data_IF_007774983924
#
_entry.id   IF_007774983924
#
_cell.length_a   1.000
_cell.length_b   1.000
_cell.length_c   1.000
_cell.angle_alpha   90.00
_cell.angle_beta   90.00
_cell.angle_gamma   90.00
#
_symmetry.space_group_name_H-M   'P 1'
#
loop_
_entity.id
_entity.type
_entity.pdbx_description
1 polymer ?
#
# COMPACT_ATOMS: atom_id res chain seq x y z
N UNK A 1 1.23 15.81 -3.80
CA UNK A 1 1.59 16.82 -3.44
C UNK A 1 1.56 16.96 -2.40
N UNK A 2 0.72 18.24 -1.51
CA UNK A 2 0.78 18.33 -0.33
C UNK A 2 1.11 17.60 0.84
N UNK A 3 0.25 16.48 0.75
CA UNK A 3 0.83 15.49 1.44
C UNK A 3 2.04 14.56 1.92
N UNK A 4 2.69 15.05 0.92
CA UNK A 4 4.83 14.74 0.49
C UNK A 4 5.58 15.78 1.26
N UNK A 5 5.19 17.31 0.30
CA UNK A 5 6.27 18.49 1.14
C UNK A 5 5.20 19.43 1.56
N UNK A 6 4.25 18.70 2.18
CA UNK A 6 3.73 19.94 3.26
C UNK A 6 3.02 20.99 2.33
N UNK A 7 1.55 21.71 2.89
CA UNK A 7 0.77 22.53 2.34
C UNK A 7 1.29 23.88 2.09
N UNK A 8 2.78 24.39 2.41
CA UNK A 8 3.23 25.87 1.92
C UNK A 8 3.94 25.15 0.60
N UNK A 9 5.24 24.16 0.65
CA UNK A 9 5.59 24.07 -0.66
C UNK A 9 4.52 23.62 -1.57
N UNK A 10 3.80 22.70 -1.18
CA UNK A 10 2.34 22.51 -2.44
C UNK A 10 1.92 24.03 -3.10
N UNK A 11 1.76 24.81 -2.23
CA UNK A 11 1.50 26.13 -3.05
C UNK A 11 2.13 26.72 -3.45
N UNK A 12 3.52 26.72 -3.18
CA UNK A 12 4.62 27.71 -3.75
C UNK A 12 4.91 26.86 -4.79
N UNK A 13 4.96 25.65 -5.09
CA UNK A 13 4.82 24.95 -6.89
C UNK A 13 3.64 25.29 -7.55
N UNK A 14 2.43 25.32 -7.22
CA UNK A 14 1.72 25.54 -7.77
C UNK A 14 1.33 26.72 -8.37
N UNK A 15 1.74 28.02 -7.35
CA UNK A 15 1.45 29.45 -7.80
C UNK A 15 2.53 30.29 -8.45
N UNK A 16 3.82 29.30 -8.00
CA UNK A 16 4.76 29.92 -9.02
C UNK A 16 5.49 28.99 -10.31
N UNK A 17 5.02 28.02 -10.77
CA UNK A 17 5.62 27.71 -11.41
C UNK A 17 6.85 27.13 -11.89
N UNK A 18 7.71 27.30 -10.92
CA UNK A 18 9.12 27.80 -10.99
C UNK A 18 9.23 26.22 -11.49
N UNK A 19 10.84 25.60 -11.99
CA UNK A 19 11.06 24.67 -11.61
C UNK A 19 11.93 24.31 -10.76
N UNK A 20 12.33 22.86 -10.27
CA UNK A 20 13.16 22.72 -8.99
C UNK A 20 14.14 21.27 -9.47
N UNK A 21 15.49 21.72 -8.73
CA UNK A 21 16.28 20.78 -9.29
C UNK A 21 16.17 19.80 -8.58
N UNK A 22 17.22 18.71 -8.65
CA UNK A 22 16.68 17.11 -8.19
C UNK A 22 17.54 17.16 -6.41
N UNK A 23 18.24 18.43 -5.92
CA UNK A 23 18.32 18.61 -4.78
C UNK A 23 17.43 19.27 -4.34
N UNK A 24 16.97 20.35 -4.84
CA UNK A 24 15.83 21.07 -4.17
C UNK A 24 14.48 20.07 -3.79
N UNK A 25 14.38 19.17 -4.93
CA UNK A 25 13.17 17.80 -4.76
C UNK A 25 13.67 16.99 -3.49
N UNK A 26 14.60 16.60 -3.48
CA UNK A 26 14.91 16.03 -2.16
C UNK A 26 14.78 16.85 -1.14
N UNK A 27 15.45 18.10 -1.30
CA UNK A 27 15.58 18.40 0.49
C UNK A 27 14.21 18.85 1.15
N UNK A 28 12.94 18.95 -0.36
CA UNK A 28 11.60 18.82 0.39
C UNK A 28 10.93 17.91 0.09
N UNK A 29 11.66 16.75 -0.04
CA UNK A 29 11.18 15.47 0.10
C UNK A 29 10.07 15.04 -0.42
N UNK A 30 10.16 15.54 -1.86
CA UNK A 30 9.37 15.14 -3.31
C UNK A 30 9.82 13.89 -3.62
N UNK A 31 11.12 13.84 -3.56
CA UNK A 31 11.74 12.29 -3.98
C UNK A 31 12.90 12.03 -3.02
N UNK A 32 13.07 10.24 -3.18
CA UNK A 32 13.77 9.57 -2.20
C UNK A 32 14.99 9.53 -2.50
N UNK A 33 15.50 9.97 -3.13
CA UNK A 33 17.20 9.86 -3.36
C UNK A 33 17.39 10.43 -4.86
N UNK A 34 19.00 10.72 -4.95
CA UNK A 34 19.70 11.49 -6.06
C UNK A 34 20.30 10.86 -6.18
N UNK A 35 20.41 10.08 -7.90
CA UNK A 35 22.12 9.63 -7.97
C UNK A 35 22.48 10.22 -8.91
N UNK A 36 23.92 10.35 -9.67
CA UNK A 36 24.49 10.07 -11.26
C UNK A 36 23.59 10.03 -12.09
N UNK A 37 23.36 10.67 -13.33
CA UNK A 37 22.58 10.01 -14.29
C UNK A 37 22.85 8.86 -14.52
N UNK A 38 24.32 8.34 -15.01
CA UNK A 38 24.79 7.15 -14.92
C UNK A 38 24.63 6.06 -13.87
N UNK A 39 23.60 6.12 -13.06
CA UNK A 39 23.89 5.05 -11.80
C UNK A 39 22.16 5.19 -11.52
N UNK A 40 21.31 5.85 -12.74
CA UNK A 40 20.13 5.99 -12.42
C UNK A 40 18.97 4.28 -12.36
N UNK A 41 19.56 3.68 -13.48
CA UNK A 41 18.84 2.38 -13.33
C UNK A 41 19.39 1.68 -12.24
N UNK A 42 20.62 1.67 -12.26
CA UNK A 42 21.44 0.74 -11.13
C UNK A 42 21.12 0.94 -9.95
N UNK A 43 20.55 1.84 -9.55
CA UNK A 43 19.91 2.22 -8.16
C UNK A 43 18.44 1.86 -8.11
N UNK A 44 18.37 2.51 -8.94
CA UNK A 44 16.52 2.10 -9.13
C UNK A 44 16.23 0.45 -9.20
N UNK A 45 17.14 -0.46 -9.80
CA UNK A 45 16.95 -2.19 -9.53
C UNK A 45 17.64 -2.22 -8.72
N UNK A 46 18.21 -2.04 -8.01
CA UNK A 46 18.92 -2.25 -6.32
C UNK A 46 17.69 -1.67 -5.41
N UNK A 47 16.72 -0.87 -5.46
CA UNK A 47 15.57 -0.58 -4.65
C UNK A 47 14.39 -1.53 -4.75
N UNK A 48 14.01 -1.60 -6.22
CA UNK A 48 13.40 -3.38 -6.41
C UNK A 48 13.64 -4.12 -6.03
N UNK A 49 14.92 -4.70 -5.87
CA UNK A 49 15.33 -5.79 -5.79
C UNK A 49 15.24 -6.20 -4.62
N UNK A 50 15.61 -5.44 -3.73
CA UNK A 50 15.56 -5.00 -2.23
C UNK A 50 13.66 -5.16 -1.70
N UNK A 51 13.04 -4.90 -2.55
CA UNK A 51 11.78 -5.01 -1.69
C UNK A 51 11.03 -6.57 -2.53
N UNK A 52 11.65 -6.76 -3.44
CA UNK A 52 11.22 -8.36 -4.05
C UNK A 52 11.77 -9.33 -2.86
N UNK A 53 12.96 -9.30 -2.13
CA UNK A 53 13.24 -10.12 -0.79
C UNK A 53 11.82 -10.21 0.20
N UNK A 54 10.62 -8.98 0.47
CA UNK A 54 9.77 -9.02 1.38
C UNK A 54 8.34 -9.34 0.68
N UNK A 55 7.69 -9.87 1.82
CA UNK A 55 6.09 -10.63 1.73
C UNK A 55 5.52 -9.44 0.87
N UNK A 56 5.35 -10.39 -0.44
CA UNK A 56 4.28 -9.13 -1.11
C UNK A 56 2.73 -8.62 -0.98
N UNK A 57 2.02 -10.19 0.20
CA UNK A 57 1.10 -9.83 0.96
C UNK A 57 1.32 -8.27 1.71
N UNK A 58 2.55 -8.82 2.81
CA UNK A 58 2.68 -7.70 3.27
C UNK A 58 2.41 -5.96 2.56
N UNK A 59 3.43 -6.13 1.73
CA UNK A 59 3.96 -4.88 0.92
C UNK A 59 2.28 -4.32 0.36
N UNK A 60 1.33 -4.98 0.04
CA UNK A 60 -0.08 -5.09 -0.57
C UNK A 60 -1.04 -4.12 0.59
N UNK A 61 -0.56 -4.66 1.69
CA UNK A 61 -1.47 -4.56 2.84
C UNK A 61 -1.06 -2.88 3.15
N UNK A 62 -0.15 -2.96 3.12
CA UNK A 62 0.64 -1.69 3.80
C UNK A 62 0.48 -0.32 2.79
N UNK A 63 0.54 -0.58 1.43
CA UNK A 63 0.05 0.17 0.57
C UNK A 63 -1.26 0.53 0.77
N UNK A 64 -2.37 -0.27 0.99
CA UNK A 64 -3.88 0.07 0.72
C UNK A 64 -4.09 0.61 1.97
N UNK A 65 -3.04 0.26 3.18
CA UNK A 65 -3.61 1.13 4.59
C UNK A 65 -3.41 2.28 4.26
N UNK A 66 -1.65 3.07 3.09
CA UNK A 66 -1.79 4.31 3.24
C UNK A 66 -2.25 4.64 2.46
N UNK A 67 -3.12 4.50 1.77
CA UNK A 67 -4.13 5.21 0.58
C UNK A 67 -4.86 4.94 1.54
N UNK A 68 -5.65 4.29 2.02
CA UNK A 68 -7.20 4.46 3.06
C UNK A 68 -6.95 5.86 4.00
N UNK A 69 -5.64 6.15 4.25
CA UNK A 69 -5.50 7.45 5.33
C UNK A 69 -5.71 8.74 4.48
N UNK A 70 -6.05 8.78 3.07
CA UNK A 70 -6.41 9.93 2.15
C UNK A 70 -7.10 9.58 1.29
N UNK A 71 -7.41 8.38 0.24
CA UNK A 71 -8.65 8.14 0.03
C UNK A 71 -9.96 7.54 0.30
N UNK A 72 -10.03 8.22 1.60
CA UNK A 72 -11.50 8.35 2.05
C UNK A 72 -12.07 6.52 2.37
N UNK A 73 -13.24 6.70 1.83
CA UNK A 73 -13.82 5.22 1.38
C UNK A 73 -13.10 4.25 0.10
N UNK A 74 -12.87 4.73 -0.58
CA UNK A 74 -11.58 4.32 -1.80
C UNK A 74 -10.93 3.44 -1.36
N UNK A 75 -10.13 4.42 -0.48
CA UNK A 75 -8.66 3.55 0.26
C UNK A 75 -9.29 2.53 1.13
N UNK A 76 -10.42 2.36 1.83
CA UNK A 76 -10.87 1.46 2.71
C UNK A 76 -11.62 0.17 1.87
N UNK A 77 -11.75 0.64 1.14
CA UNK A 77 -12.52 -0.42 -0.24
C UNK A 77 -11.37 -1.36 -0.37
N UNK A 78 -10.36 -0.60 -0.70
CA UNK A 78 -9.18 -1.38 -1.10
C UNK A 78 -8.51 -2.17 0.21
N UNK A 79 -8.37 -2.00 0.95
CA UNK A 79 -7.82 -2.28 2.12
C UNK A 79 -9.25 -3.64 2.67
N UNK A 80 -10.22 -3.35 2.41
CA UNK A 80 -11.36 -4.02 2.85
C UNK A 80 -11.34 -5.42 1.95
N UNK A 81 -10.85 -5.22 0.31
CA UNK A 81 -10.84 -6.11 -0.39
C UNK A 81 -9.70 -7.18 -0.42
N UNK A 82 -8.40 -6.75 0.36
CA UNK A 82 -7.66 -7.52 0.76
C UNK A 82 -7.72 -8.38 1.98
N UNK A 83 -8.17 -7.63 2.90
CA UNK A 83 -8.67 -7.98 4.14
C UNK A 83 -9.60 -9.53 3.79
N UNK A 84 -10.54 -9.17 2.60
CA UNK A 84 -11.65 -10.31 2.29
C UNK A 84 -10.63 -11.53 1.29
N UNK A 85 -9.72 -11.17 0.48
CA UNK A 85 -8.90 -12.38 0.22
C UNK A 85 -8.62 -12.90 0.88
N UNK A 86 -7.93 -12.53 2.05
CA UNK A 86 -7.27 -13.25 3.09
C UNK A 86 -7.93 -13.58 3.74
N UNK A 87 -8.89 -13.49 4.17
CA UNK A 87 -10.05 -14.11 4.77
C UNK A 87 -10.61 -15.54 3.95
N UNK A 88 -10.86 -15.67 2.72
CA UNK A 88 -11.58 -16.40 1.84
C UNK A 88 -10.32 -18.11 1.72
N UNK A 89 -8.45 -17.41 2.08
CA UNK A 89 -7.64 -18.32 2.70
C UNK A 89 -7.83 -19.13 3.56
N UNK A 90 -8.43 -18.65 4.76
CA UNK A 90 -8.54 -19.29 6.10
C UNK A 90 -9.61 -20.43 5.86
N UNK A 91 -9.56 -21.55 6.81
CA UNK A 91 -10.23 -22.78 7.22
C UNK A 91 -11.20 -22.20 7.65
N UNK A 92 -11.91 -21.05 8.71
CA UNK A 92 -13.23 -20.28 8.34
C UNK A 92 -13.55 -20.01 7.30
N UNK A 93 -13.43 -19.13 6.42
CA UNK A 93 -13.60 -18.48 5.49
C UNK A 93 -14.17 -19.84 4.27
N UNK A 94 -13.11 -20.86 4.39
CA UNK A 94 -13.85 -21.79 3.38
C UNK A 94 -14.46 -22.74 3.74
N UNK A 95 -15.12 -23.05 5.50
CA UNK A 95 -16.27 -23.83 5.97
C UNK A 95 -17.59 -22.87 5.56
N UNK A 96 -17.53 -21.58 5.54
CA UNK A 96 -18.51 -21.04 4.98
C UNK A 96 -19.45 -21.20 3.72
N UNK A 97 -18.15 -21.14 2.63
CA UNK A 97 -18.21 -21.71 1.35
C UNK A 97 -18.57 -23.24 1.38
N UNK A 98 -18.01 -24.27 1.74
CA UNK A 98 -18.54 -25.54 1.76
C UNK A 98 -19.90 -26.04 2.59
N UNK A 99 -19.79 -25.40 3.40
CA UNK A 99 -21.51 -26.11 3.70
C UNK A 99 -22.84 -24.58 3.06
N UNK A 100 -21.95 -23.66 2.35
CA UNK A 100 -23.64 -23.50 1.47
C UNK A 100 -23.63 -24.43 0.60
N UNK A 101 -22.60 -25.16 -0.15
CA UNK A 101 -22.21 -26.09 -1.95
C UNK A 101 -22.41 -27.15 -0.78
N UNK A 102 -22.84 -27.61 0.28
CA UNK A 102 -22.97 -28.61 0.52
C UNK A 102 -24.77 -28.75 1.20
N UNK A 103 -25.37 -27.60 1.62
CA UNK A 103 -26.59 -27.25 1.68
C UNK A 103 -26.95 -27.92 3.03
N UNK A 104 -25.52 -27.18 4.21
CA UNK A 104 -26.09 -27.69 5.35
C UNK A 104 -25.37 -26.33 6.41
N UNK A 105 -25.78 -26.63 7.58
CA UNK A 105 -25.25 -25.28 8.56
C UNK A 105 -23.95 -25.53 8.42
N UNK A 106 -23.06 -24.29 8.65
CA UNK A 106 -21.48 -24.11 8.96
C UNK A 106 -21.48 -24.73 10.49
N UNK A 107 -20.49 -25.19 10.38
CA UNK A 107 -19.81 -25.27 12.37
C UNK A 107 -18.88 -24.38 12.03
N UNK A 108 -19.09 -23.03 12.59
CA UNK A 108 -17.73 -22.36 13.17
C UNK A 108 -17.46 -22.26 14.45
N UNK A 109 -18.12 -23.63 15.00
CA UNK A 109 -17.42 -23.44 16.95
C UNK A 109 -15.81 -24.10 17.37
N UNK A 110 -15.80 -24.79 15.77
CA UNK A 110 -14.00 -25.43 15.91
C UNK A 110 -13.03 -24.43 15.32
N UNK A 111 -13.38 -22.80 15.07
CA UNK A 111 -12.11 -22.40 14.95
C UNK A 111 -11.85 -20.81 15.85
N UNK A 112 -10.64 -21.02 16.27
CA UNK A 112 -10.65 -20.10 17.96
C UNK A 112 -10.90 -18.68 17.31
N UNK A 113 -11.78 -18.29 19.11
CA UNK A 113 -12.06 -16.80 18.71
C UNK A 113 -10.91 -16.20 19.43
N UNK A 114 -10.43 -15.32 18.39
CA UNK A 114 -9.17 -13.92 19.14
C UNK A 114 -10.00 -13.32 19.81
N UNK A 115 -9.29 -12.18 20.73
CA UNK A 115 -10.08 -11.49 22.09
C UNK A 115 -9.88 -10.83 21.23
#
# INVERSE_FOLDING_TARGET
LARHVGQKKAREIWFMCRQYDAKEALDMGLVNTVVPVSQLEAETVSWAREMLRHSPMALRLLKAGLNAADDGLAGVQQLAGDATLLFYLTQEGQEGRDAYKEKREPDFNKFPKRP
#
